data_IF_723614937336
#
_entry.id   IF_723614937336
#
_cell.length_a   1.000
_cell.length_b   1.000
_cell.length_c   1.000
_cell.angle_alpha   90.00
_cell.angle_beta   90.00
_cell.angle_gamma   90.00
#
_symmetry.space_group_name_H-M   'P 1'
#
loop_
_entity.id
_entity.type
_entity.pdbx_description
1 polymer ?
#
# COMPACT_ATOMS: atom_id res chain seq x y z
N UNK A 1 -9.76 -34.30 6.42
CA UNK A 1 -9.26 -33.20 6.02
C UNK A 1 -8.54 -32.95 6.43
N UNK A 2 -7.23 -32.71 5.99
CA UNK A 2 -5.60 -31.94 6.27
C UNK A 2 -6.02 -30.81 6.79
N UNK A 3 -6.12 -30.47 7.70
CA UNK A 3 -6.12 -28.88 7.99
C UNK A 3 -4.94 -27.72 8.04
N UNK A 4 -5.22 -27.01 7.33
CA UNK A 4 -4.10 -26.59 5.81
C UNK A 4 -3.18 -25.68 6.92
N UNK A 5 -4.12 -25.08 8.27
CA UNK A 5 -2.98 -24.07 9.22
C UNK A 5 -2.11 -25.10 9.36
N UNK A 6 -2.63 -25.81 10.10
CA UNK A 6 -1.67 -27.02 10.87
C UNK A 6 -0.58 -26.98 10.42
N UNK A 7 -0.70 -27.86 8.58
CA UNK A 7 0.73 -27.60 7.39
C UNK A 7 0.93 -26.77 7.55
N UNK A 8 0.92 -25.36 7.43
CA UNK A 8 1.92 -24.40 7.11
C UNK A 8 2.43 -23.95 8.29
N UNK A 9 1.91 -23.95 9.13
CA UNK A 9 2.62 -23.97 11.12
C UNK A 9 3.53 -25.19 10.95
N UNK A 10 3.65 -26.49 10.89
CA UNK A 10 4.65 -27.40 10.43
C UNK A 10 5.56 -26.97 9.70
N UNK A 11 5.28 -26.45 8.34
CA UNK A 11 6.27 -26.11 7.12
C UNK A 11 6.70 -25.32 7.79
N UNK A 12 6.84 -24.08 8.41
CA UNK A 12 7.16 -22.87 9.28
C UNK A 12 8.22 -23.08 10.08
N UNK A 13 8.03 -24.10 10.67
CA UNK A 13 8.47 -24.73 12.38
C UNK A 13 9.78 -25.40 11.45
N UNK A 14 9.83 -26.22 10.35
CA UNK A 14 10.39 -27.28 10.05
C UNK A 14 11.56 -26.23 9.32
N UNK A 15 11.26 -25.44 8.47
CA UNK A 15 12.43 -25.17 7.37
C UNK A 15 13.27 -24.66 7.45
N UNK A 16 14.41 -24.58 7.22
CA UNK A 16 15.92 -23.64 7.26
C UNK A 16 15.87 -22.50 6.93
N UNK A 17 15.53 -22.42 6.07
CA UNK A 17 14.94 -20.76 5.40
C UNK A 17 14.04 -20.23 4.89
N UNK A 18 13.38 -19.31 4.79
CA UNK A 18 11.99 -18.64 4.08
C UNK A 18 12.81 -18.03 2.87
N UNK A 19 11.90 -18.13 1.70
CA UNK A 19 11.61 -17.11 0.49
C UNK A 19 10.44 -16.80 0.56
N UNK A 20 10.66 -15.23 0.88
CA UNK A 20 9.03 -14.44 0.99
C UNK A 20 8.62 -13.68 -0.04
N UNK A 21 7.42 -13.53 -1.15
CA UNK A 21 7.59 -13.11 -2.00
C UNK A 21 6.46 -11.91 -1.59
N UNK A 22 6.42 -11.06 -1.55
CA UNK A 22 5.19 -9.77 -0.84
C UNK A 22 4.71 -9.27 -2.25
N UNK A 23 4.09 -8.69 -2.59
CA UNK A 23 3.59 -7.40 -3.73
C UNK A 23 2.16 -7.35 -3.31
N UNK A 24 1.31 -6.46 -4.24
CA UNK A 24 0.42 -5.08 -3.51
C UNK A 24 -0.85 -5.47 -2.77
N UNK A 25 -0.71 -7.16 -2.52
CA UNK A 25 -1.87 -7.63 -1.49
C UNK A 25 -1.25 -7.52 -0.31
N UNK A 26 0.33 -7.40 0.01
CA UNK A 26 0.46 -7.25 1.51
C UNK A 26 0.68 -5.67 1.67
N UNK A 27 0.88 -4.76 0.49
CA UNK A 27 0.69 -3.79 0.49
C UNK A 27 -0.70 -2.92 1.19
N UNK A 28 -2.07 -3.78 0.25
CA UNK A 28 -3.55 -3.63 0.98
C UNK A 28 -3.35 -4.14 2.40
N UNK A 29 -3.08 -5.17 2.70
CA UNK A 29 -2.81 -5.11 4.06
C UNK A 29 -2.09 -4.45 5.22
N UNK A 30 -1.26 -3.47 4.61
CA UNK A 30 -0.64 -2.27 5.03
C UNK A 30 -1.46 -0.86 4.72
N UNK A 31 -2.49 -1.10 4.30
CA UNK A 31 -3.20 0.13 3.90
C UNK A 31 -2.85 0.71 2.82
N UNK A 32 -2.02 0.52 2.05
CA UNK A 32 -1.59 0.71 0.46
C UNK A 32 -2.08 0.11 -0.77
N UNK A 33 -3.11 0.83 -0.94
CA UNK A 33 -4.03 0.18 -2.10
C UNK A 33 -3.72 1.45 -3.59
N UNK A 34 -3.12 0.66 -4.68
CA UNK A 34 -2.98 1.35 -5.48
C UNK A 34 -3.98 1.84 -6.36
N UNK A 35 -4.64 0.66 -6.71
CA UNK A 35 -6.11 0.52 -7.44
C UNK A 35 -7.22 0.69 -7.22
N UNK A 36 -7.44 1.16 -5.85
CA UNK A 36 -8.74 1.09 -5.85
C UNK A 36 -8.83 2.72 -5.50
N UNK A 37 -9.94 3.26 -5.83
CA UNK A 37 -10.95 4.50 -5.22
C UNK A 37 -11.58 4.69 -4.05
N UNK A 38 -10.58 4.39 -2.61
CA UNK A 38 -10.99 3.64 -1.73
C UNK A 38 -10.68 4.94 -0.53
N UNK A 39 -11.15 5.39 0.59
CA UNK A 39 -11.38 6.42 1.41
C UNK A 39 -9.83 6.88 1.72
N UNK A 40 -8.58 6.03 1.60
CA UNK A 40 -7.49 6.45 1.91
C UNK A 40 -7.15 7.59 0.50
N UNK A 41 -7.08 7.06 -0.48
CA UNK A 41 -7.29 8.01 -1.75
C UNK A 41 -7.37 9.61 -1.29
N UNK A 42 -8.52 9.58 -1.21
CA UNK A 42 -9.42 11.12 -0.69
C UNK A 42 -8.37 11.54 1.04
N UNK A 43 -8.52 10.58 1.71
CA UNK A 43 -7.31 10.95 2.92
C UNK A 43 -6.08 11.77 2.68
N UNK A 44 -5.26 10.70 1.68
CA UNK A 44 -3.95 11.49 1.28
C UNK A 44 -3.93 12.39 0.53
N UNK A 45 -4.76 12.36 -0.53
CA UNK A 45 -4.39 13.68 -1.89
C UNK A 45 -5.44 15.15 -1.02
N UNK A 46 -6.72 14.76 -0.70
CA UNK A 46 -8.16 15.52 -0.26
C UNK A 46 -8.67 16.53 -1.88
N UNK A 47 -8.39 17.29 -1.66
CA UNK A 47 -9.14 17.84 -2.90
C UNK A 47 -8.51 18.21 -4.29
N UNK A 48 -7.27 17.58 -4.23
CA UNK A 48 -6.72 17.17 -5.20
C UNK A 48 -7.73 16.43 -6.03
N UNK A 49 -8.11 14.78 -5.35
CA UNK A 49 -8.81 14.10 -6.10
C UNK A 49 -9.95 14.28 -6.73
N UNK A 50 -11.02 15.01 -6.33
CA UNK A 50 -11.97 15.53 -7.19
C UNK A 50 -11.62 16.93 -7.85
N UNK A 51 -10.55 17.98 -7.90
CA UNK A 51 -10.19 18.55 -8.74
C UNK A 51 -9.75 18.16 -10.06
N UNK A 52 -8.86 16.96 -10.19
CA UNK A 52 -8.33 16.05 -11.28
C UNK A 52 -8.98 15.02 -11.73
N UNK A 53 -10.20 14.32 -10.82
CA UNK A 53 -10.92 13.04 -10.81
C UNK A 53 -10.11 11.75 -10.43
N UNK A 54 -9.16 12.22 -9.82
CA UNK A 54 -8.05 10.79 -9.62
C UNK A 54 -8.89 9.70 -9.59
N UNK A 55 -9.05 8.63 -10.30
CA UNK A 55 -9.37 7.23 -9.69
C UNK A 55 -8.96 6.46 -8.83
N UNK A 56 -7.48 6.44 -8.63
CA UNK A 56 -6.73 5.85 -7.57
C UNK A 56 -5.47 6.65 -7.11
N UNK A 57 -4.42 5.87 -6.71
CA UNK A 57 -3.11 6.33 -6.33
C UNK A 57 -2.01 5.69 -7.46
N UNK A 58 -2.33 4.92 -8.60
CA UNK A 58 -1.64 4.79 -9.38
C UNK A 58 -1.94 5.35 -10.56
N UNK A 59 -3.05 6.29 -10.63
CA UNK A 59 -3.37 6.88 -11.64
C UNK A 59 -3.56 8.18 -11.27
N UNK A 60 -3.27 8.77 -9.81
CA UNK A 60 -2.44 9.44 -9.72
C UNK A 60 -0.70 10.47 -9.88
N UNK A 61 -0.10 9.17 -9.27
CA UNK A 61 1.04 9.08 -10.24
C UNK A 61 1.40 9.53 -11.46
N UNK A 62 0.16 9.17 -12.37
CA UNK A 62 0.48 9.00 -13.63
C UNK A 62 -0.09 10.12 -14.05
N UNK A 63 -0.83 10.64 -13.46
CA UNK A 63 -1.67 11.78 -14.17
C UNK A 63 -0.81 13.00 -14.79
N UNK A 64 -1.05 13.42 -16.07
CA UNK A 64 -0.51 14.72 -16.31
C UNK A 64 -1.00 15.33 -15.88
N UNK A 65 -0.43 16.51 -15.25
CA UNK A 65 -1.08 17.78 -14.47
C UNK A 65 -0.68 18.49 -14.80
N UNK A 66 -1.51 19.59 -14.99
CA UNK A 66 -1.35 21.04 -15.98
C UNK A 66 -0.29 22.14 -15.49
N UNK A 67 -0.87 22.20 -13.49
CA UNK A 67 0.15 22.36 -12.65
C UNK A 67 1.27 21.85 -11.98
N UNK A 68 2.23 22.26 -12.39
CA UNK A 68 3.39 21.61 -11.72
C UNK A 68 3.48 21.66 -9.96
N UNK A 69 2.90 22.93 -9.63
CA UNK A 69 2.81 22.89 -8.14
C UNK A 69 1.64 21.67 -7.43
N UNK A 70 0.59 21.53 -8.45
CA UNK A 70 -0.51 20.39 -8.15
C UNK A 70 0.88 18.80 -8.15
N UNK A 71 1.34 18.71 -9.40
CA UNK A 71 1.63 17.75 -9.22
C UNK A 71 2.82 17.18 -8.18
N UNK A 72 3.52 18.31 -7.37
CA UNK A 72 3.96 18.11 -6.54
C UNK A 72 3.43 18.11 -5.36
N UNK A 73 2.22 18.64 -5.09
CA UNK A 73 1.83 18.33 -3.78
C UNK A 73 0.58 17.44 -3.84
N UNK A 74 0.65 16.16 -4.87
CA UNK A 74 0.30 14.69 -4.81
C UNK A 74 1.28 13.67 -4.64
N UNK A 75 2.79 14.33 -4.97
CA UNK A 75 3.79 13.32 -4.42
C UNK A 75 4.18 13.95 -3.63
N UNK A 76 4.48 14.73 -3.05
CA UNK A 76 4.67 15.00 -1.65
C UNK A 76 3.85 14.23 -0.16
N UNK A 77 2.45 14.25 -0.57
CA UNK A 77 1.49 13.44 0.20
C UNK A 77 1.73 12.38 -0.01
N UNK A 78 1.97 11.51 -0.96
CA UNK A 78 1.85 10.10 -0.97
C UNK A 78 3.26 9.64 -0.33
N UNK A 79 3.81 10.74 -0.47
CA UNK A 79 5.66 10.21 0.24
C UNK A 79 5.40 10.30 1.81
N UNK A 80 4.73 11.22 2.38
CA UNK A 80 4.38 11.96 3.30
C UNK A 80 4.17 10.93 4.55
N UNK A 81 2.64 10.10 3.81
CA UNK A 81 1.70 9.27 4.14
C UNK A 81 2.44 8.07 4.29
N UNK A 82 2.99 7.31 3.02
CA UNK A 82 3.41 5.76 3.17
C UNK A 82 4.56 5.52 3.39
N UNK A 83 5.98 6.86 3.34
CA UNK A 83 7.01 6.71 3.35
C UNK A 83 7.64 7.58 4.96
N UNK A 84 7.18 8.25 4.58
CA UNK A 84 8.19 9.22 6.00
C UNK A 84 7.25 8.82 7.53
N UNK A 85 5.66 8.73 7.25
CA UNK A 85 4.82 8.89 8.55
C UNK A 85 4.32 6.91 8.09
N UNK A 86 4.89 6.31 7.48
CA UNK A 86 4.63 4.91 7.59
C UNK A 86 4.71 4.27 8.85
N UNK A 87 3.97 3.65 10.37
CA UNK A 87 4.34 2.79 10.90
C UNK A 87 3.63 1.05 10.20
N UNK A 88 4.58 0.62 10.82
CA UNK A 88 3.87 -1.01 10.24
C UNK A 88 2.78 -1.57 10.83
N UNK A 89 2.18 -1.97 10.44
CA UNK A 89 0.96 -2.85 10.80
C UNK A 89 1.60 -4.30 11.72
N UNK A 90 0.76 -4.72 12.47
CA UNK A 90 1.02 -6.36 13.24
C UNK A 90 1.64 -7.09 11.94
N UNK A 91 0.77 -7.21 11.03
CA UNK A 91 1.45 -8.17 9.67
C UNK A 91 3.05 -8.04 9.53
N UNK A 92 3.37 -6.44 9.25
CA UNK A 92 4.89 -6.26 8.75
C UNK A 92 5.69 -6.50 9.72
N UNK A 93 5.11 -5.93 11.34
CA UNK A 93 5.99 -6.73 12.26
C UNK A 93 6.61 -8.41 12.67
N UNK A 94 5.25 -8.77 12.11
CA UNK A 94 5.46 -10.16 12.38
C UNK A 94 6.40 -10.70 11.20
N UNK A 95 7.03 -10.12 10.28
CA UNK A 95 7.81 -9.97 9.08
C UNK A 95 9.18 -9.91 8.94
N UNK A 96 9.16 -9.00 10.42
CA UNK A 96 10.41 -8.81 10.64
C UNK A 96 11.36 -9.18 11.97
#
# INVERSE_FOLDING_TARGET
>A
MTNAIKTAQQWLHDADAFLITASNGFSISEGLNLFASDRKLTTVLGNLVEKYNLPNLLGALNYHYPNVLDKWRVYARIAEYYNYNYYPAELMDKLR
#
